data_IF_978125169443
#
_entry.id   IF_978125169443
#
_cell.length_a   1.000
_cell.length_b   1.000
_cell.length_c   1.000
_cell.angle_alpha   90.00
_cell.angle_beta   90.00
_cell.angle_gamma   90.00
#
_symmetry.space_group_name_H-M   'P 1'
#
loop_
_entity.id
_entity.type
_entity.pdbx_description
1 polymer ?
#
# COMPACT_ATOMS: atom_id res chain seq x y z
N UNK A 1 78.09 -12.50 17.10
CA UNK A 1 76.96 -12.56 15.87
C UNK A 1 76.76 -14.18 15.64
N UNK A 2 75.50 -14.56 16.02
CA UNK A 2 74.71 -15.48 15.59
C UNK A 2 73.06 -15.79 16.09
N UNK A 3 72.44 -14.91 15.48
CA UNK A 3 70.95 -14.99 15.60
C UNK A 3 69.93 -15.05 14.23
N UNK A 4 70.91 -14.93 12.96
CA UNK A 4 69.67 -15.09 12.07
C UNK A 4 69.84 -16.63 11.29
N UNK A 5 70.03 -17.74 11.33
CA UNK A 5 69.94 -18.70 11.09
C UNK A 5 68.67 -19.80 12.26
N UNK A 6 68.82 -19.40 13.44
CA UNK A 6 67.74 -20.02 13.90
C UNK A 6 66.65 -19.35 14.21
N UNK A 7 66.33 -17.52 13.71
CA UNK A 7 65.24 -17.29 13.07
C UNK A 7 64.62 -17.44 11.90
N UNK A 8 65.40 -17.59 11.01
CA UNK A 8 65.02 -18.37 9.64
C UNK A 8 64.82 -19.99 9.72
N UNK A 9 65.08 -20.64 10.29
CA UNK A 9 64.65 -22.27 10.86
C UNK A 9 63.03 -22.44 11.39
N UNK A 10 62.61 -21.72 12.58
CA UNK A 10 61.75 -21.10 13.39
C UNK A 10 60.21 -20.59 12.31
N UNK A 11 60.90 -19.59 11.59
CA UNK A 11 60.28 -18.99 10.09
C UNK A 11 59.51 -20.44 9.30
N UNK A 12 60.34 -21.36 9.32
CA UNK A 12 59.96 -22.71 8.03
C UNK A 12 58.98 -23.38 8.38
N UNK A 13 59.46 -23.67 9.85
CA UNK A 13 58.93 -24.19 11.05
C UNK A 13 57.90 -24.48 11.13
N UNK A 14 56.62 -22.82 12.03
CA UNK A 14 56.07 -22.17 11.67
C UNK A 14 55.25 -22.03 10.55
N UNK A 15 55.31 -21.47 9.58
CA UNK A 15 55.12 -22.18 7.82
C UNK A 15 54.51 -23.53 7.60
N UNK A 16 55.05 -24.40 7.48
CA UNK A 16 54.73 -25.66 7.70
C UNK A 16 53.25 -26.35 8.20
N UNK A 17 53.28 -25.57 9.54
CA UNK A 17 52.43 -26.23 10.76
C UNK A 17 51.16 -25.60 10.14
N UNK A 18 51.02 -24.04 10.14
CA UNK A 18 49.81 -23.25 9.62
C UNK A 18 49.40 -23.67 8.17
N UNK A 19 50.34 -24.38 7.54
CA UNK A 19 49.95 -24.81 5.69
C UNK A 19 48.69 -26.47 6.30
N UNK A 20 49.51 -27.04 6.88
CA UNK A 20 49.01 -28.44 7.49
C UNK A 20 47.10 -27.97 8.01
N UNK A 21 47.45 -26.96 8.63
CA UNK A 21 46.24 -26.89 9.69
C UNK A 21 45.12 -26.07 8.60
N UNK A 22 45.26 -25.41 7.88
CA UNK A 22 44.42 -24.63 6.84
C UNK A 22 44.02 -25.83 5.64
N UNK A 23 45.02 -26.28 5.43
CA UNK A 23 44.23 -27.42 4.66
C UNK A 23 42.83 -28.95 5.06
N UNK A 24 43.47 -28.64 6.43
CA UNK A 24 42.30 -29.83 7.40
C UNK A 24 41.04 -28.76 7.43
N UNK A 25 41.05 -27.70 7.45
CA UNK A 25 39.87 -26.63 7.38
C UNK A 25 39.16 -26.19 6.08
N UNK A 26 39.47 -26.78 5.35
CA UNK A 26 38.97 -26.69 3.66
C UNK A 26 38.19 -27.60 3.55
N UNK A 27 38.40 -29.15 4.37
CA UNK A 27 37.82 -30.36 4.08
C UNK A 27 36.54 -30.41 4.92
N UNK A 28 36.08 -29.90 5.69
CA UNK A 28 35.18 -29.71 6.98
C UNK A 28 33.93 -28.89 6.44
N UNK A 29 34.15 -28.28 5.64
CA UNK A 29 32.83 -27.04 4.85
C UNK A 29 31.99 -27.55 3.88
N UNK A 30 32.50 -28.47 3.70
CA UNK A 30 31.82 -28.74 1.99
C UNK A 30 30.71 -29.73 2.23
N UNK A 31 29.89 -30.13 3.26
CA UNK A 31 28.81 -30.92 3.44
C UNK A 31 27.58 -30.64 4.33
N UNK A 32 27.46 -29.12 4.27
CA UNK A 32 26.22 -28.82 4.84
C UNK A 32 25.55 -27.59 4.27
N UNK A 33 25.86 -28.08 2.79
CA UNK A 33 24.38 -27.39 2.28
C UNK A 33 23.35 -28.03 2.48
N UNK A 34 22.73 -27.74 3.74
CA UNK A 34 21.37 -27.78 3.94
C UNK A 34 20.35 -26.82 2.86
N UNK A 35 19.46 -27.99 2.13
CA UNK A 35 18.48 -26.92 1.67
C UNK A 35 17.71 -26.35 2.87
N UNK A 36 17.94 -24.91 2.04
CA UNK A 36 17.40 -24.02 2.71
C UNK A 36 15.55 -23.93 2.27
N UNK A 37 14.99 -23.95 3.04
CA UNK A 37 13.51 -24.39 2.27
C UNK A 37 13.06 -22.42 1.98
N UNK A 38 13.22 -22.40 0.71
CA UNK A 38 12.60 -21.53 0.34
C UNK A 38 11.42 -21.35 1.15
N UNK A 39 11.20 -20.80 2.00
CA UNK A 39 9.32 -20.25 2.77
C UNK A 39 9.07 -19.23 1.34
N UNK A 40 8.31 -20.22 0.42
CA UNK A 40 7.24 -19.31 -0.84
C UNK A 40 6.31 -18.73 0.78
N UNK A 41 6.61 -17.17 0.87
CA UNK A 41 5.56 -16.14 1.74
C UNK A 41 4.17 -15.92 0.60
N UNK A 42 3.23 -17.69 0.34
CA UNK A 42 2.27 -17.09 -0.18
C UNK A 42 1.74 -15.56 0.74
N UNK A 43 1.47 -14.67 -0.74
CA UNK A 43 0.87 -13.64 -0.55
C UNK A 43 -0.98 -13.73 -0.12
N UNK A 44 -1.09 -14.14 0.58
CA UNK A 44 -2.91 -14.49 0.94
C UNK A 44 -3.62 -13.13 0.42
N UNK A 45 -3.52 -13.22 -0.82
CA UNK A 45 -4.46 -11.88 -1.20
C UNK A 45 -6.23 -12.58 -0.54
N UNK A 46 -6.28 -11.44 0.55
CA UNK A 46 -7.62 -11.97 1.21
C UNK A 46 -8.69 -11.98 0.23
N UNK A 47 -9.27 -12.90 0.23
CA UNK A 47 -10.68 -12.80 -0.11
C UNK A 47 -11.76 -12.02 0.21
N UNK A 48 -12.29 -11.14 -1.13
CA UNK A 48 -13.38 -10.62 -0.50
C UNK A 48 -14.11 -10.97 0.29
N UNK A 49 -14.58 -10.84 1.76
CA UNK A 49 -15.78 -11.11 2.38
C UNK A 49 -16.65 -9.99 2.37
N UNK A 50 -17.85 -10.33 2.45
CA UNK A 50 -19.21 -9.94 2.31
C UNK A 50 -19.44 -9.38 4.21
N UNK A 51 -19.93 -7.95 4.01
CA UNK A 51 -20.26 -7.02 4.81
C UNK A 51 -21.54 -7.57 5.35
N UNK A 52 -21.09 -8.08 7.17
CA UNK A 52 -22.47 -8.84 8.15
C UNK A 52 -24.06 -7.75 7.74
N UNK A 53 -23.46 -6.70 7.48
CA UNK A 53 -25.23 -5.65 7.68
C UNK A 53 -25.72 -5.71 6.11
N UNK A 54 -24.70 -5.25 4.91
CA UNK A 54 -25.23 -5.02 3.82
C UNK A 54 -25.20 -5.80 2.84
N UNK A 55 -24.22 -7.08 2.93
CA UNK A 55 -24.14 -8.32 1.85
C UNK A 55 -23.16 -7.56 0.58
N UNK A 56 -22.64 -6.36 1.41
CA UNK A 56 -22.03 -6.23 0.12
C UNK A 56 -20.30 -6.12 0.43
N UNK A 57 -19.27 -6.29 -1.19
CA UNK A 57 -17.68 -6.67 -0.71
C UNK A 57 -17.50 -5.75 0.17
N UNK A 58 -16.24 -6.19 0.72
CA UNK A 58 -15.28 -5.60 1.95
C UNK A 58 -13.85 -6.24 1.53
N UNK A 59 -13.03 -5.15 1.37
CA UNK A 59 -12.77 -4.03 1.43
C UNK A 59 -14.05 -3.28 0.06
N UNK A 60 -14.48 -1.92 0.45
CA UNK A 60 -15.37 -1.08 -0.57
C UNK A 60 -14.67 0.55 -0.33
N UNK A 61 -14.75 1.02 -1.42
CA UNK A 61 -14.96 2.28 -1.41
C UNK A 61 -16.40 3.04 -1.50
N UNK A 62 -16.12 4.34 -0.68
CA UNK A 62 -17.51 4.91 -0.20
C UNK A 62 -16.66 6.41 -0.26
N UNK A 63 -17.79 7.50 -0.43
CA UNK A 63 -16.92 8.98 0.33
C UNK A 63 -17.75 9.37 1.16
N UNK A 64 -16.75 10.71 2.01
CA UNK A 64 -18.08 11.22 3.04
C UNK A 64 -18.94 11.85 2.33
N UNK A 65 -20.14 12.12 2.46
CA UNK A 65 -21.12 12.71 2.73
C UNK A 65 -21.28 14.36 3.08
N UNK A 66 -21.44 14.06 4.59
CA UNK A 66 -21.21 15.76 5.38
C UNK A 66 -19.83 15.93 5.46
N UNK A 67 -19.61 17.47 5.41
CA UNK A 67 -18.35 18.37 5.63
C UNK A 67 -17.48 17.57 6.81
N UNK A 68 -18.24 17.47 7.76
CA UNK A 68 -17.25 17.35 8.65
C UNK A 68 -18.06 15.36 9.60
N UNK A 69 -17.11 14.80 9.93
CA UNK A 69 -17.70 13.53 10.76
C UNK A 69 -16.54 13.11 11.57
N UNK A 70 -16.94 12.74 12.84
CA UNK A 70 -16.43 12.11 14.01
C UNK A 70 -15.79 10.79 13.73
N UNK A 71 -14.83 10.15 13.50
CA UNK A 71 -14.33 9.08 13.55
C UNK A 71 -13.99 8.39 15.13
N UNK A 72 -14.75 7.76 15.69
CA UNK A 72 -14.50 6.78 16.67
C UNK A 72 -13.86 5.29 17.10
N UNK A 73 -13.43 5.19 18.31
CA UNK A 73 -12.73 3.90 18.41
C UNK A 73 -13.17 2.64 18.50
N UNK A 74 -14.55 2.86 18.26
CA UNK A 74 -15.29 1.52 18.16
C UNK A 74 -16.85 2.17 17.95
N UNK A 75 -18.25 0.91 17.52
CA UNK A 75 -18.75 0.91 16.93
C UNK A 75 -20.12 1.68 17.42
N UNK A 76 -20.24 2.60 18.33
CA UNK A 76 -20.90 3.29 19.10
C UNK A 76 -20.89 4.87 19.61
N UNK A 77 -21.80 5.60 20.02
CA UNK A 77 -21.99 7.15 20.20
C UNK A 77 -20.68 7.11 21.26
N UNK A 78 -20.80 6.16 22.67
CA UNK A 78 -20.09 6.43 24.03
C UNK A 78 -18.99 6.28 23.46
N UNK A 79 -17.72 5.70 22.48
CA UNK A 79 -17.07 5.37 22.33
C UNK A 79 -15.95 7.06 22.23
N UNK A 80 -14.75 7.11 22.11
CA UNK A 80 -13.78 8.49 22.24
C UNK A 80 -14.09 8.30 20.57
N UNK A 81 -13.89 9.91 20.41
CA UNK A 81 -13.56 10.45 18.98
C UNK A 81 -12.14 10.07 18.57
N UNK A 82 -11.16 9.92 17.90
CA UNK A 82 -9.91 9.86 18.07
C UNK A 82 -9.46 10.64 16.73
N UNK A 83 -10.47 11.10 15.40
CA UNK A 83 -10.06 11.65 14.54
C UNK A 83 -11.76 12.33 14.41
N UNK A 84 -11.20 13.20 13.30
CA UNK A 84 -12.14 14.39 12.43
C UNK A 84 -11.83 14.36 10.60
N UNK A 85 -13.09 13.68 10.24
CA UNK A 85 -12.68 14.11 8.57
C UNK A 85 -13.73 15.21 8.58
N UNK A 86 -12.72 16.20 7.63
CA UNK A 86 -13.58 17.70 7.49
C UNK A 86 -13.96 17.79 6.63
N UNK A 87 -14.01 16.70 4.98
CA UNK A 87 -13.82 17.21 4.09
C UNK A 87 -15.05 16.53 3.39
N UNK A 88 -16.24 17.17 2.85
CA UNK A 88 -17.24 16.58 2.46
C UNK A 88 -16.25 15.74 0.70
N UNK A 89 -16.82 14.51 0.49
CA UNK A 89 -16.58 13.98 -0.69
C UNK A 89 -14.93 13.36 -0.25
N UNK A 90 -14.54 13.38 0.81
CA UNK A 90 -12.93 12.07 1.17
C UNK A 90 -13.49 10.78 0.87
N UNK A 91 -12.61 10.43 -0.26
CA UNK A 91 -12.91 8.87 -0.55
C UNK A 91 -12.40 8.37 0.57
N UNK A 92 -12.86 7.01 1.08
CA UNK A 92 -12.40 5.53 2.22
C UNK A 92 -13.02 4.68 1.67
N UNK A 93 -12.28 3.73 2.34
CA UNK A 93 -12.48 2.37 2.42
C UNK A 93 -13.43 2.00 3.62
N UNK A 94 -14.21 1.42 3.46
CA UNK A 94 -15.00 0.42 4.55
C UNK A 94 -14.39 -1.29 4.36
N UNK A 95 -14.33 -0.85 5.60
CA UNK A 95 -13.20 -2.53 5.86
C UNK A 95 -13.77 -3.57 7.17
N UNK A 96 -14.52 -3.01 7.25
CA UNK A 96 -15.75 -3.71 8.83
C UNK A 96 -17.32 -3.13 8.44
N UNK A 97 -18.25 -3.83 9.01
CA UNK A 97 -19.59 -2.91 9.57
C UNK A 97 -19.78 -3.97 11.07
N UNK A 98 -20.77 -2.99 11.65
CA UNK A 98 -21.49 -3.39 12.71
C UNK A 98 -22.75 -2.66 12.77
N UNK A 99 -23.81 -3.18 12.94
CA UNK A 99 -25.39 -2.38 12.97
C UNK A 99 -24.94 -0.93 11.53
N UNK A 100 -25.04 0.25 12.82
CA UNK A 100 -25.13 1.43 11.70
C UNK A 100 -23.79 2.25 11.98
N UNK A 101 -22.86 0.99 11.92
CA UNK A 101 -21.79 1.67 11.97
C UNK A 101 -20.39 1.37 11.18
N UNK A 102 -19.56 1.90 10.39
CA UNK A 102 -19.02 1.29 8.87
C UNK A 102 -17.21 1.66 9.70
N UNK A 103 -16.62 0.77 9.84
CA UNK A 103 -15.13 0.96 9.73
C UNK A 103 -14.57 1.51 8.36
N UNK A 104 -13.90 2.64 8.85
CA UNK A 104 -13.40 3.09 7.87
C UNK A 104 -11.89 3.42 7.60
N UNK A 105 -11.05 3.88 6.74
CA UNK A 105 -9.71 4.43 6.73
C UNK A 105 -9.72 4.94 5.28
N UNK A 106 -9.01 5.62 5.39
CA UNK A 106 -8.63 6.98 4.24
C UNK A 106 -7.23 6.34 3.47
N UNK A 107 -6.75 7.77 2.57
CA UNK A 107 -5.33 6.74 2.07
C UNK A 107 -3.92 6.93 3.22
N UNK A 108 -3.95 7.46 4.19
CA UNK A 108 -3.04 7.40 5.12
C UNK A 108 -3.12 6.19 5.54
N UNK A 109 -4.36 5.38 5.86
CA UNK A 109 -4.45 4.74 6.80
C UNK A 109 -5.09 4.66 8.17
N UNK A 110 -5.31 6.25 7.99
CA UNK A 110 -6.07 7.13 9.21
C UNK A 110 -7.46 6.58 8.97
N UNK A 111 -8.08 6.31 10.55
CA UNK A 111 -9.76 5.44 10.28
C UNK A 111 -10.09 5.18 11.70
N UNK A 112 -11.37 4.85 11.62
CA UNK A 112 -11.90 4.39 12.97
C UNK A 112 -13.71 4.33 12.11
N UNK A 113 -14.21 3.66 12.99
CA UNK A 113 -16.28 3.74 13.37
C UNK A 113 -16.87 5.24 13.18
N UNK A 114 -17.27 5.25 11.75
CA UNK A 114 -18.45 6.43 10.86
C UNK A 114 -19.73 5.72 11.16
N UNK A 115 -20.70 6.29 11.37
CA UNK A 115 -22.12 6.28 11.05
C UNK A 115 -22.61 6.08 9.84
N UNK A 116 -23.21 4.99 9.40
CA UNK A 116 -23.83 4.63 8.34
C UNK A 116 -23.98 6.21 7.18
N UNK A 117 -24.88 7.00 8.00
CA UNK A 117 -25.64 8.43 7.33
C UNK A 117 -24.62 8.97 6.83
N UNK A 118 -23.55 9.32 7.37
CA UNK A 118 -22.13 10.43 7.36
C UNK A 118 -21.80 9.81 5.94
N UNK A 119 -21.90 9.08 5.41
CA UNK A 119 -21.19 8.54 4.17
C UNK A 119 -22.16 8.14 2.73
N UNK A 120 -21.62 7.65 1.68
CA UNK A 120 -22.10 7.77 0.46
C UNK A 120 -21.79 6.47 -0.37
N UNK A 121 -22.52 6.20 -1.09
CA UNK A 121 -22.21 5.27 -2.43
C UNK A 121 -21.34 6.26 -3.70
N UNK A 122 -21.76 7.50 -3.65
CA UNK A 122 -21.37 8.56 -5.00
C UNK A 122 -19.46 8.27 -4.63
N UNK A 123 -19.33 8.24 -5.38
CA UNK A 123 -17.41 7.10 -5.68
C UNK A 123 -16.56 8.70 -6.09
N UNK A 124 -15.54 8.96 -4.94
CA UNK A 124 -14.77 9.66 -5.33
C UNK A 124 -13.47 9.18 -5.05
N UNK A 125 -12.32 9.94 -5.73
CA UNK A 125 -10.96 9.72 -5.96
C UNK A 125 -9.90 10.93 -5.17
N UNK A 126 -8.78 10.70 -4.81
CA UNK A 126 -8.17 11.65 -4.27
C UNK A 126 -6.45 11.24 -4.87
N UNK A 127 -6.06 12.67 -5.44
CA UNK A 127 -4.58 12.28 -6.28
C UNK A 127 -3.40 12.53 -5.28
N UNK A 128 -2.84 11.63 -5.75
CA UNK A 128 -1.76 11.10 -4.80
C UNK A 128 0.08 11.09 -5.21
N UNK A 129 -0.20 11.70 -6.90
CA UNK A 129 0.61 11.97 -7.61
C UNK A 129 1.18 13.68 -7.32
N UNK A 130 2.38 13.84 -7.41
CA UNK A 130 2.43 15.99 -7.07
C UNK A 130 1.71 16.24 -8.02
N UNK A 131 1.68 16.30 -9.43
CA UNK A 131 1.22 17.10 -10.09
C UNK A 131 1.22 16.40 -11.14
N UNK A 132 -0.43 15.53 -11.43
CA UNK A 132 -0.67 14.59 -12.21
C UNK A 132 -1.65 15.12 -13.39
N UNK A 133 -1.28 14.64 -15.02
CA UNK A 133 -2.31 15.23 -16.21
C UNK A 133 -3.29 14.49 -16.25
N UNK A 134 -4.16 15.45 -16.03
CA UNK A 134 -5.25 15.31 -17.00
C UNK A 134 -5.52 14.88 -18.33
N UNK A 135 -5.86 13.72 -18.73
CA UNK A 135 -6.01 13.44 -20.42
C UNK A 135 -7.20 13.39 -21.23
N UNK A 136 -7.16 13.97 -22.13
CA UNK A 136 -8.62 14.10 -22.87
C UNK A 136 -9.03 12.20 -23.24
N UNK A 137 -8.17 11.47 -23.46
CA UNK A 137 -8.39 10.12 -23.61
C UNK A 137 -7.57 9.26 -22.79
N UNK A 138 -8.18 7.71 -22.28
CA UNK A 138 -7.11 6.98 -21.36
C UNK A 138 -5.58 6.22 -21.88
N UNK A 139 -4.85 6.88 -22.77
CA UNK A 139 -3.80 7.05 -23.22
C UNK A 139 -2.84 8.52 -22.29
N UNK A 140 -1.54 7.66 -22.65
CA UNK A 140 -0.13 8.49 -22.20
C UNK A 140 0.01 9.86 -23.24
N UNK A 141 0.10 9.63 -24.05
CA UNK A 141 0.00 10.35 -24.89
C UNK A 141 -1.13 11.61 -25.87
N UNK A 142 -2.22 11.12 -25.23
CA UNK A 142 -3.56 12.13 -25.43
C UNK A 142 -3.09 13.29 -24.62
N UNK A 143 -3.98 14.33 -25.53
CA UNK A 143 -3.48 15.82 -25.10
C UNK A 143 -3.96 16.13 -23.38
N UNK A 144 -3.44 16.91 -22.53
CA UNK A 144 -3.19 16.86 -21.75
C UNK A 144 -4.34 18.40 -21.16
N UNK A 145 -5.63 17.87 -20.57
CA UNK A 145 -6.62 19.02 -20.30
C UNK A 145 -6.30 19.80 -19.24
N UNK A 146 -5.76 19.64 -18.37
CA UNK A 146 -5.23 20.03 -16.43
C UNK A 146 -4.38 19.47 -16.15
N UNK A 147 -3.82 20.00 -15.08
CA UNK A 147 -3.14 19.58 -14.18
C UNK A 147 -3.47 19.28 -12.84
N UNK A 148 -3.94 18.35 -12.45
CA UNK A 148 -4.04 17.98 -10.92
C UNK A 148 -2.66 17.37 -9.54
N UNK A 149 -3.23 18.49 -8.84
CA UNK A 149 -2.70 18.38 -7.50
C UNK A 149 -2.99 17.35 -6.48
N UNK A 150 -1.66 16.89 -6.06
CA UNK A 150 -1.49 15.89 -4.94
C UNK A 150 -2.97 16.41 -3.89
N UNK A 151 -3.65 15.56 -3.89
CA UNK A 151 -4.54 15.72 -2.42
C UNK A 151 -6.25 16.56 -2.79
N UNK A 152 -6.05 16.83 -4.60
CA UNK A 152 -7.56 17.20 -5.19
C UNK A 152 -8.47 15.89 -4.96
N UNK A 153 -9.43 16.07 -4.55
CA UNK A 153 -10.61 15.55 -4.91
C UNK A 153 -11.25 15.44 -6.02
N UNK A 154 -11.55 14.23 -6.69
CA UNK A 154 -12.68 14.47 -7.54
C UNK A 154 -13.37 13.41 -8.07
N UNK A 155 -14.96 13.40 -8.31
CA UNK A 155 -15.67 12.29 -8.55
C UNK A 155 -15.45 11.44 -9.43
N UNK A 156 -15.13 10.51 -9.67
CA UNK A 156 -14.62 8.72 -10.03
C UNK A 156 -15.65 8.49 -10.78
N UNK A 157 -15.97 9.17 -12.05
CA UNK A 157 -17.19 8.36 -13.53
C UNK A 157 -15.71 7.09 -14.07
N UNK A 158 -16.12 6.75 -15.37
CA UNK A 158 -15.83 5.51 -16.00
C UNK A 158 -14.25 4.83 -15.80
N UNK A 159 -14.21 3.75 -15.23
CA UNK A 159 -12.82 3.34 -15.41
C UNK A 159 -12.65 2.02 -16.47
N UNK A 160 -11.32 2.67 -17.31
CA UNK A 160 -10.68 1.08 -17.80
C UNK A 160 -9.76 0.31 -17.13
N UNK A 161 -9.02 -0.96 -17.63
CA UNK A 161 -7.95 -1.39 -16.70
C UNK A 161 -7.22 -0.75 -15.77
N UNK A 162 -6.22 0.27 -16.35
CA UNK A 162 -5.27 1.31 -16.12
C UNK A 162 -5.87 2.36 -15.97
N UNK A 163 -6.85 3.15 -16.42
CA UNK A 163 -7.27 4.29 -16.50
C UNK A 163 -8.83 4.55 -15.68
N UNK A 164 -8.71 6.00 -15.35
CA UNK A 164 -10.42 6.69 -15.12
C UNK A 164 -10.18 7.33 -15.03
N UNK A 165 -11.33 7.96 -15.79
CA UNK A 165 -11.99 9.39 -15.86
C UNK A 165 -12.41 10.18 -14.61
N UNK A 166 -11.56 11.06 -14.29
CA UNK A 166 -12.52 11.57 -13.01
C UNK A 166 -12.52 13.51 -13.44
N UNK A 167 -13.73 13.99 -12.93
CA UNK A 167 -14.04 15.20 -12.46
C UNK A 167 -14.01 16.28 -11.23
N UNK A 168 -13.17 17.28 -11.63
CA UNK A 168 -12.77 18.17 -10.46
C UNK A 168 -13.08 19.52 -10.47
N UNK A 169 -13.65 20.29 -10.41
CA UNK A 169 -13.94 21.75 -10.24
C UNK A 169 -14.71 21.66 -11.71
N UNK A 170 -14.28 22.16 -12.91
CA UNK A 170 -14.90 22.74 -14.06
C UNK A 170 -14.04 21.98 -15.55
N UNK A 171 -12.75 20.59 -14.43
CA UNK A 171 -12.35 19.96 -15.43
C UNK A 171 -12.86 18.47 -15.69
N UNK A 172 -12.69 17.94 -16.50
CA UNK A 172 -12.73 16.34 -16.95
C UNK A 172 -12.10 15.86 -17.50
N UNK A 173 -11.12 14.70 -16.74
CA UNK A 173 -10.26 13.81 -17.76
C UNK A 173 -9.60 12.31 -17.14
N UNK A 174 -9.21 11.72 -18.03
CA UNK A 174 -8.72 10.54 -17.96
C UNK A 174 -6.88 10.53 -17.07
N UNK A 175 -6.97 9.77 -15.96
CA UNK A 175 -5.95 9.30 -15.47
C UNK A 175 -5.86 7.86 -14.83
N UNK A 176 -4.27 7.91 -14.71
CA UNK A 176 -3.67 6.78 -14.27
C UNK A 176 -4.25 6.41 -13.04
N UNK A 177 -4.98 5.18 -13.03
CA UNK A 177 -5.08 4.75 -11.62
C UNK A 177 -3.98 4.46 -10.29
N UNK A 178 -2.80 4.32 -10.82
CA UNK A 178 -1.54 4.34 -9.89
C UNK A 178 -1.35 5.63 -9.51
N UNK A 179 -1.78 6.85 -9.88
CA UNK A 179 -2.24 7.92 -9.41
C UNK A 179 -3.06 8.58 -8.47
N UNK A 180 -4.14 7.79 -8.23
CA UNK A 180 -4.83 8.15 -7.19
C UNK A 180 -5.38 6.99 -6.31
N UNK A 181 -6.04 7.56 -5.12
CA UNK A 181 -6.81 6.77 -4.27
C UNK A 181 -8.23 6.58 -4.30
N UNK A 182 -8.93 5.25 -3.91
CA UNK A 182 -10.14 5.36 -3.70
C UNK A 182 -10.72 4.19 -4.88
N UNK A 183 -10.23 3.58 -6.19
CA UNK A 183 -10.87 2.91 -6.54
C UNK A 183 -9.81 1.71 -6.41
N UNK A 184 -10.32 0.12 -6.80
CA UNK A 184 -9.78 -0.78 -7.05
C UNK A 184 -8.95 -0.93 -7.82
N UNK A 185 -7.79 -1.32 -8.11
CA UNK A 185 -7.07 -2.11 -9.25
C UNK A 185 -7.70 -2.78 -10.30
N UNK A 186 -8.18 -3.82 -10.44
CA UNK A 186 -9.03 -4.16 -11.28
C UNK A 186 -10.41 -3.63 -11.43
N UNK A 187 -10.81 -2.72 -10.62
CA UNK A 187 -12.09 -2.24 -11.19
C UNK A 187 -12.58 -1.37 -12.11
N UNK A 188 -13.49 -1.84 -12.84
CA UNK A 188 -13.82 -1.63 -14.01
C UNK A 188 -15.33 -0.82 -14.17
N UNK A 189 -15.70 0.33 -14.42
CA UNK A 189 -17.02 1.31 -14.50
C UNK A 189 -16.91 1.67 -15.70
N UNK A 190 -18.43 1.40 -16.43
CA UNK A 190 -18.96 2.87 -17.36
C UNK A 190 -19.53 3.56 -17.00
#
# INVERSE_FOLDING_TARGET
MPNSVIQAIYRRIMMLKYRRQLLRAIVTVAVTLGSVPLSVVAQQTAEPSLGQVTDLPLPRFVSLKATEANVRRGPSQSHRIDWVFMHRGTPLQVTAEFEHWRRVRDQDNVGGWIHYSLLTGHRTVVVQGQRIPLHADPNETSATIALAEKGVIGSLGACTPKWCKIETGDFSGWVMKSEIWGVGAAEIRE
#
